data_IF_863120692823
#
_entry.id   IF_863120692823
#
_cell.length_a   1.000
_cell.length_b   1.000
_cell.length_c   1.000
_cell.angle_alpha   90.00
_cell.angle_beta   90.00
_cell.angle_gamma   90.00
#
_symmetry.space_group_name_H-M   'P 1'
#
loop_
_entity.id
_entity.type
_entity.pdbx_description
1 polymer ?
#
# COMPACT_ATOMS: atom_id res chain seq x y z
N UNK A 1 7.59 21.45 -0.69
CA UNK A 1 6.33 21.72 -1.49
C UNK A 1 6.12 20.39 -1.94
N UNK A 2 5.07 19.99 -2.57
CA UNK A 2 4.46 19.06 -3.03
C UNK A 2 3.82 18.81 -4.66
N UNK A 3 4.27 18.51 -5.64
CA UNK A 3 4.10 18.62 -7.09
C UNK A 3 3.06 17.59 -7.18
N UNK A 4 1.38 17.56 -7.30
CA UNK A 4 0.85 16.72 -7.47
C UNK A 4 0.52 17.13 -8.89
N UNK A 5 0.02 15.76 -9.98
CA UNK A 5 -0.27 15.87 -10.99
C UNK A 5 -1.29 16.46 -11.63
N UNK A 6 -1.83 17.10 -12.32
CA UNK A 6 -2.84 18.38 -12.54
C UNK A 6 -3.84 17.40 -12.35
N UNK A 7 -4.12 17.05 -13.65
CA UNK A 7 -5.81 16.19 -14.01
C UNK A 7 -6.10 15.37 -12.80
N UNK A 8 -5.00 15.00 -12.01
CA UNK A 8 -5.56 14.49 -10.42
C UNK A 8 -6.21 15.30 -9.42
N UNK A 9 -5.05 16.94 -9.72
CA UNK A 9 -5.88 17.82 -8.65
C UNK A 9 -6.90 18.68 -9.01
N UNK A 10 -7.40 18.58 -10.38
CA UNK A 10 -8.15 19.56 -11.10
C UNK A 10 -9.36 18.31 -11.38
N UNK A 11 -9.24 17.29 -11.00
CA UNK A 11 -10.51 16.01 -11.16
C UNK A 11 -11.54 16.62 -10.11
N UNK A 12 -13.41 16.12 -10.40
CA UNK A 12 -13.77 16.30 -9.25
C UNK A 12 -14.10 15.95 -7.86
N UNK A 13 -13.79 14.17 -8.63
CA UNK A 13 -13.79 12.81 -7.90
C UNK A 13 -12.40 12.15 -8.35
N UNK A 14 -12.19 11.10 -6.99
CA UNK A 14 -10.99 10.06 -7.50
C UNK A 14 -11.13 8.83 -6.85
N UNK A 15 -11.08 7.79 -7.83
CA UNK A 15 -11.29 6.85 -7.86
C UNK A 15 -10.12 5.64 -8.27
N UNK A 16 -9.16 5.47 -6.78
CA UNK A 16 -8.23 4.88 -6.47
C UNK A 16 -8.03 3.31 -6.71
N UNK A 17 -7.53 2.86 -8.07
CA UNK A 17 -7.12 1.38 -8.44
C UNK A 17 -6.05 0.73 -7.77
N UNK A 18 -5.84 0.26 -7.19
CA UNK A 18 -4.99 -0.24 -6.45
C UNK A 18 -4.78 -1.89 -6.49
N UNK A 19 -3.55 -1.98 -6.19
CA UNK A 19 -3.21 -3.67 -6.32
C UNK A 19 -2.32 -4.25 -5.07
N UNK A 20 -2.93 -4.63 -4.25
CA UNK A 20 -2.38 -5.41 -2.87
C UNK A 20 -0.81 -6.30 -2.91
N UNK A 21 0.37 -5.75 -3.26
CA UNK A 21 1.94 -6.58 -3.20
C UNK A 21 2.68 -6.37 -2.15
N UNK A 22 3.43 -7.22 -1.97
CA UNK A 22 4.66 -6.91 -1.25
C UNK A 22 5.61 -5.91 -1.75
N UNK A 23 6.78 -5.44 -1.10
CA UNK A 23 7.81 -4.00 -2.04
C UNK A 23 8.77 -4.25 -1.02
N UNK A 24 10.13 -4.37 -1.62
CA UNK A 24 11.23 -4.66 -0.69
C UNK A 24 11.37 -3.36 -0.06
N UNK A 25 11.07 -2.15 -0.38
CA UNK A 25 11.95 -0.57 0.34
C UNK A 25 10.62 -0.63 1.48
N UNK A 26 9.44 -0.92 1.03
CA UNK A 26 7.92 -0.69 1.79
C UNK A 26 7.41 -1.33 2.64
N UNK A 27 8.21 -2.64 2.29
CA UNK A 27 7.21 -3.70 2.70
C UNK A 27 6.18 -4.05 2.53
N UNK A 28 5.15 -3.46 1.57
CA UNK A 28 3.86 -3.82 0.96
C UNK A 28 3.45 -2.13 0.16
N UNK A 29 3.05 -2.46 -1.03
CA UNK A 29 2.08 -1.86 -1.80
C UNK A 29 0.70 -1.97 -1.95
N UNK A 30 -0.11 -0.87 -1.80
CA UNK A 30 -1.20 -0.79 -1.76
C UNK A 30 -2.10 0.40 -2.42
N UNK A 31 -2.99 1.52 -1.59
CA UNK A 31 -3.81 2.05 -2.09
C UNK A 31 -2.80 3.71 -1.63
N UNK A 32 -2.54 3.42 -0.19
CA UNK A 32 -1.28 4.32 -0.35
C UNK A 32 -0.22 4.63 -0.81
N UNK A 33 0.53 3.74 -1.49
CA UNK A 33 1.77 4.07 -2.02
C UNK A 33 0.79 3.88 -3.78
N UNK A 34 0.42 3.85 -4.11
CA UNK A 34 -0.53 3.99 -5.51
C UNK A 34 -0.70 5.78 -5.45
N UNK A 35 -1.05 6.19 -4.81
CA UNK A 35 -1.04 7.62 -4.91
C UNK A 35 0.00 8.51 -4.49
N UNK A 36 0.84 8.41 -3.60
CA UNK A 36 2.27 8.79 -2.80
C UNK A 36 3.12 9.06 -4.45
N UNK A 37 3.32 7.52 -4.83
CA UNK A 37 4.26 7.40 -5.87
C UNK A 37 3.44 7.45 -7.69
N UNK A 38 2.08 7.57 -7.52
CA UNK A 38 1.38 7.87 -8.87
C UNK A 38 0.93 9.04 -9.11
N UNK A 39 1.02 9.81 -8.01
CA UNK A 39 -0.08 10.77 -8.24
C UNK A 39 0.86 11.85 -8.29
N UNK A 40 1.67 11.93 -8.83
CA UNK A 40 3.19 13.23 -8.49
C UNK A 40 4.03 13.19 -9.58
N UNK A 41 4.48 14.03 -9.78
CA UNK A 41 5.70 14.08 -10.77
C UNK A 41 7.11 13.33 -10.61
N UNK A 42 7.57 12.53 -11.47
CA UNK A 42 8.52 12.39 -11.74
C UNK A 42 9.77 12.91 -11.09
N UNK A 43 9.69 13.97 -10.60
CA UNK A 43 10.36 14.45 -9.47
C UNK A 43 10.21 14.46 -8.24
N UNK A 44 9.11 14.47 -7.71
CA UNK A 44 8.58 14.60 -6.29
C UNK A 44 8.66 13.20 -6.04
N UNK A 45 7.99 11.90 -6.75
CA UNK A 45 8.20 10.50 -6.79
C UNK A 45 10.57 10.31 -6.24
N UNK A 46 10.55 11.25 -6.78
CA UNK A 46 12.56 10.66 -6.78
C UNK A 46 13.05 11.28 -5.77
N UNK A 47 12.52 12.55 -5.05
CA UNK A 47 12.56 13.35 -3.80
C UNK A 47 12.05 12.81 -2.72
N UNK A 48 10.82 11.29 -2.83
CA UNK A 48 10.24 10.81 -1.62
C UNK A 48 11.42 9.61 -1.41
N UNK A 49 11.94 8.87 -2.90
CA UNK A 49 12.85 7.95 -2.65
C UNK A 49 14.21 8.69 -2.35
N UNK A 50 14.72 9.43 -2.06
CA UNK A 50 15.78 10.04 -1.31
C UNK A 50 15.44 10.13 0.02
N UNK A 51 14.10 10.35 0.93
CA UNK A 51 13.78 10.20 1.93
C UNK A 51 13.98 8.56 2.77
N UNK A 52 13.91 8.05 1.71
CA UNK A 52 14.50 6.25 2.08
C UNK A 52 16.13 6.43 2.55
N UNK A 53 16.52 7.41 1.27
CA UNK A 53 18.50 6.79 1.51
C UNK A 53 18.71 7.73 2.63
N UNK A 54 18.08 8.45 3.16
CA UNK A 54 18.43 9.84 4.05
C UNK A 54 18.15 9.60 5.36
N UNK A 55 16.32 8.57 6.00
CA UNK A 55 16.14 8.79 7.27
C UNK A 55 15.49 6.89 7.22
N UNK A 56 15.97 6.10 6.06
CA UNK A 56 15.45 4.83 6.38
C UNK A 56 14.00 5.25 5.82
N UNK A 57 13.12 3.73 5.99
CA UNK A 57 11.74 3.35 5.81
C UNK A 57 10.72 3.91 6.70
N UNK A 58 10.91 4.34 8.21
CA UNK A 58 9.85 5.63 8.64
C UNK A 58 10.12 7.30 8.15
N UNK A 59 11.01 7.60 7.20
CA UNK A 59 10.83 8.49 6.59
C UNK A 59 10.31 8.25 5.57
N UNK A 60 10.60 7.59 4.94
CA UNK A 60 10.05 7.17 3.52
C UNK A 60 8.45 6.71 3.50
N UNK A 61 8.06 6.52 4.68
CA UNK A 61 6.42 6.39 5.25
C UNK A 61 5.84 7.73 5.39
N UNK A 62 6.93 8.40 6.02
CA UNK A 62 5.97 9.86 6.53
C UNK A 62 6.34 10.70 5.16
N UNK A 63 7.00 10.57 3.91
CA UNK A 63 7.40 11.30 3.00
C UNK A 63 6.02 10.69 2.11
N UNK A 64 5.39 9.70 2.02
CA UNK A 64 4.64 9.11 1.01
C UNK A 64 3.16 9.50 1.82
N UNK A 65 3.23 9.41 3.05
CA UNK A 65 1.76 10.40 4.11
C UNK A 65 1.35 11.69 3.77
N UNK A 66 2.63 12.52 3.33
CA UNK A 66 2.77 13.90 3.08
C UNK A 66 1.89 14.13 1.72
N UNK A 67 2.54 13.40 0.89
CA UNK A 67 2.37 13.11 -0.78
C UNK A 67 0.61 12.91 -0.84
N UNK A 68 0.05 11.64 -0.14
CA UNK A 68 -1.14 11.49 -0.41
C UNK A 68 -1.88 12.63 0.66
N UNK A 69 -1.74 13.20 1.37
CA UNK A 69 -2.36 14.45 1.79
C UNK A 69 -2.66 15.38 1.06
N UNK A 70 -1.57 15.80 0.40
CA UNK A 70 -1.57 16.71 -0.68
C UNK A 70 -2.46 16.47 -2.31
N UNK A 71 -2.40 14.82 -1.89
CA UNK A 71 -3.27 14.39 -3.42
C UNK A 71 -4.64 14.40 -2.69
N UNK A 72 -4.96 14.08 -1.82
CA UNK A 72 -6.02 14.17 -1.38
C UNK A 72 -6.85 15.90 -0.80
N UNK A 73 -6.33 16.20 -0.62
CA UNK A 73 -6.18 17.97 -0.02
C UNK A 73 -7.66 18.87 -0.24
N UNK A 74 -7.54 18.26 -1.80
CA UNK A 74 -9.18 19.36 -2.37
C UNK A 74 -10.22 18.26 -2.77
N UNK A 75 -9.92 16.90 -1.85
CA UNK A 75 -11.13 15.78 -2.96
C UNK A 75 -11.86 15.02 -1.74
N UNK A 76 -12.20 15.61 -0.24
CA UNK A 76 -12.62 15.48 0.99
C UNK A 76 -14.48 15.19 0.59
N UNK A 77 -14.61 13.57 0.68
CA UNK A 77 -15.48 13.10 0.42
C UNK A 77 -16.30 12.55 -0.89
N UNK A 78 -14.87 12.95 -1.86
CA UNK A 78 -15.16 12.18 -3.23
C UNK A 78 -14.26 11.29 -3.64
N UNK A 79 -13.91 10.79 -2.78
CA UNK A 79 -12.58 9.51 -3.21
C UNK A 79 -12.87 8.37 -2.55
N UNK A 80 -12.77 7.42 -3.23
CA UNK A 80 -13.12 5.58 -3.46
C UNK A 80 -12.08 4.96 -3.43
N UNK A 81 -11.40 4.40 -2.79
CA UNK A 81 -10.42 3.25 -2.57
C UNK A 81 -10.78 1.57 -3.20
N UNK A 82 -10.29 1.55 -4.44
CA UNK A 82 -10.58 -0.06 -4.41
C UNK A 82 -9.30 -0.60 -4.87
N UNK A 83 -9.24 -2.10 -3.91
CA UNK A 83 -7.72 -2.71 -3.85
C UNK A 83 -8.20 -4.09 -4.01
N UNK A 84 -7.35 -4.61 -4.62
CA UNK A 84 -7.22 -6.04 -5.63
C UNK A 84 -6.21 -6.46 -4.82
N UNK A 85 -6.58 -7.79 -3.89
CA UNK A 85 -6.22 -8.82 -3.03
C UNK A 85 -6.01 -9.98 -4.03
N UNK A 86 -5.36 -10.10 -4.88
CA UNK A 86 -5.17 -11.44 -5.96
C UNK A 86 -3.89 -11.42 -6.42
N UNK A 87 -3.68 -12.34 -6.89
CA UNK A 87 -2.18 -12.43 -7.62
C UNK A 87 -1.30 -12.31 -6.11
N UNK A 88 -0.79 -11.96 -5.05
CA UNK A 88 -0.36 -11.53 -4.13
C UNK A 88 1.10 -11.99 -4.16
N UNK A 89 2.02 -11.60 -4.71
CA UNK A 89 3.77 -11.65 -4.62
C UNK A 89 4.53 -10.72 -3.92
N UNK A 90 5.63 -10.80 -3.63
CA UNK A 90 6.69 -10.48 -2.93
C UNK A 90 6.78 -9.21 -3.22
N UNK A 91 7.03 -9.00 -4.33
CA UNK A 91 7.14 -7.76 -5.09
C UNK A 91 6.30 -6.90 -5.71
N UNK A 92 6.96 -5.59 -6.18
CA UNK A 92 5.18 -4.71 -6.51
C UNK A 92 5.55 -5.04 -7.98
N UNK A 93 4.07 -4.57 -8.74
CA UNK A 93 4.14 -4.71 -10.02
C UNK A 93 4.80 -3.82 -10.55
N UNK A 94 6.11 -3.44 -10.41
CA UNK A 94 7.12 -2.30 -11.43
C UNK A 94 8.31 -3.69 -11.41
N UNK A 95 8.55 -4.08 -10.81
CA UNK A 95 9.67 -5.74 -10.66
C UNK A 95 9.63 -6.48 -12.18
N UNK A 96 10.38 -6.57 -12.50
CA UNK A 96 10.34 -7.04 -14.09
C UNK A 96 10.41 -8.62 -13.95
N UNK A 97 9.88 -9.34 -13.16
CA UNK A 97 9.85 -10.68 -12.72
C UNK A 97 8.35 -10.87 -12.35
N UNK A 98 7.24 -12.14 -12.77
CA UNK A 98 6.48 -12.54 -12.51
C UNK A 98 7.09 -13.67 -11.44
N UNK A 99 6.12 -14.14 -10.12
CA UNK A 99 6.30 -14.99 -9.37
C UNK A 99 5.40 -15.95 -8.71
N UNK A 100 5.08 -16.59 -8.22
CA UNK A 100 4.04 -17.95 -7.95
C UNK A 100 3.41 -17.19 -6.39
N UNK A 101 2.42 -16.65 -6.65
CA UNK A 101 1.80 -15.60 -5.87
C UNK A 101 1.74 -16.34 -4.22
N UNK A 102 1.61 -15.80 -3.06
CA UNK A 102 2.33 -15.72 -1.76
C UNK A 102 1.47 -16.76 -1.52
N UNK A 103 -0.48 -15.87 -1.44
CA UNK A 103 -1.69 -16.58 -1.06
C UNK A 103 -2.70 -16.99 -2.01
N UNK A 104 -3.74 -17.41 -1.85
CA UNK A 104 -4.89 -17.36 -2.80
C UNK A 104 -5.47 -16.14 -2.53
N UNK A 105 -6.02 -15.92 -4.21
CA UNK A 105 -6.96 -14.54 -4.12
C UNK A 105 -7.76 -14.45 -3.38
N UNK A 106 -8.12 -13.19 -2.77
CA UNK A 106 -9.01 -13.12 -1.50
C UNK A 106 -9.93 -12.23 -1.91
N UNK A 107 -10.05 -11.25 -3.39
CA UNK A 107 -10.25 -10.31 -3.84
C UNK A 107 -10.99 -9.50 -4.21
N UNK A 108 -11.50 -8.42 -3.80
CA UNK A 108 -11.70 -6.98 -4.26
C UNK A 108 -12.50 -6.67 -2.90
N UNK A 109 -12.08 -5.35 -1.84
CA UNK A 109 -12.48 -4.51 -1.14
C UNK A 109 -12.15 -3.10 -1.71
N UNK A 110 -13.64 -2.27 -1.17
CA UNK A 110 -13.39 -1.15 -1.07
C UNK A 110 -13.71 -0.35 -0.22
N UNK A 111 -12.91 1.29 -0.15
CA UNK A 111 -13.53 2.19 0.85
C UNK A 111 -13.21 3.39 0.27
N UNK A 112 -14.15 4.35 1.54
CA UNK A 112 -13.67 5.53 1.24
C UNK A 112 -12.50 6.31 1.94
N UNK A 113 -12.10 5.43 3.07
CA UNK A 113 -10.58 5.17 4.12
C UNK A 113 -9.72 4.73 3.31
N UNK A 114 -8.19 5.48 3.32
CA UNK A 114 -7.53 5.09 2.73
C UNK A 114 -6.49 3.90 3.47
N UNK A 115 -6.49 4.45 4.88
CA UNK A 115 -5.81 3.95 6.04
C UNK A 115 -6.32 2.48 6.06
N UNK A 116 -7.87 2.93 6.30
CA UNK A 116 -8.70 0.95 6.28
C UNK A 116 -8.46 0.13 5.47
N UNK A 117 -8.65 0.57 4.18
CA UNK A 117 -8.54 -0.71 3.23
C UNK A 117 -6.83 -1.28 3.38
N UNK A 118 -6.12 -0.19 3.17
CA UNK A 118 -4.79 -1.07 3.24
C UNK A 118 -4.47 -1.86 4.23
N UNK A 119 -5.08 -1.02 5.15
CA UNK A 119 -5.35 -1.97 7.38
C UNK A 119 -5.48 -3.53 6.58
N UNK A 120 -6.93 -3.58 6.15
CA UNK A 120 -7.46 -4.60 5.90
C UNK A 120 -6.91 -5.69 4.81
N UNK A 121 -6.35 -5.29 3.84
CA UNK A 121 -5.70 -6.02 2.98
C UNK A 121 -4.36 -6.82 3.77
N UNK A 122 -3.46 -6.09 4.38
CA UNK A 122 -2.62 -6.22 5.00
C UNK A 122 -3.59 -7.43 6.04
N UNK A 123 -4.43 -7.42 6.67
CA UNK A 123 -4.71 -8.24 7.71
C UNK A 123 -4.86 -9.56 6.93
N UNK A 124 -5.86 -9.43 5.60
CA UNK A 124 -6.93 -10.56 5.14
C UNK A 124 -5.04 -11.35 4.57
N UNK A 125 -4.39 -10.64 3.69
CA UNK A 125 -2.87 -11.35 3.44
C UNK A 125 -2.02 -12.14 4.52
N UNK A 126 -2.14 -11.72 5.66
CA UNK A 126 -1.32 -12.32 7.01
C UNK A 126 -2.42 -13.68 7.19
N UNK A 127 -3.79 -13.63 7.23
CA UNK A 127 -4.42 -14.47 7.92
C UNK A 127 -4.24 -15.47 6.66
N UNK A 128 -4.41 -15.10 5.40
CA UNK A 128 -4.46 -16.62 3.94
C UNK A 128 -3.36 -17.49 4.89
N UNK A 129 -3.77 -18.63 3.93
CA UNK A 129 -2.73 -19.85 3.92
C UNK A 129 -1.98 -19.64 2.88
N UNK A 130 -0.22 -20.09 2.91
CA UNK A 130 0.55 -19.50 1.92
C UNK A 130 0.27 -20.38 0.90
N UNK A 131 0.74 -19.88 -0.46
CA UNK A 131 0.60 -21.14 -1.38
C UNK A 131 1.71 -21.98 -1.47
N UNK A 132 1.77 -23.29 -1.33
CA UNK A 132 3.00 -24.34 -2.27
C UNK A 132 3.70 -23.96 -2.99
N UNK A 133 5.48 -23.62 -3.09
CA UNK A 133 6.17 -23.41 -4.17
C UNK A 133 6.74 -22.04 -3.91
N UNK A 134 5.31 -21.27 -3.37
CA UNK A 134 5.92 -19.59 -3.48
C UNK A 134 7.08 -19.48 -2.26
N UNK A 135 7.51 -18.52 -2.37
CA UNK A 135 8.44 -17.65 -1.43
C UNK A 135 8.43 -18.18 -0.20
N UNK A 136 6.91 -18.25 0.05
CA UNK A 136 6.60 -18.88 2.11
C UNK A 136 7.45 -20.06 2.19
N UNK A 137 7.15 -21.15 1.43
CA UNK A 137 8.16 -22.42 1.64
C UNK A 137 9.47 -21.81 2.01
N UNK A 138 10.19 -21.07 1.32
CA UNK A 138 11.54 -20.56 2.06
C UNK A 138 11.87 -19.91 3.64
N UNK A 139 10.49 -19.44 3.99
CA UNK A 139 10.63 -18.42 5.00
C UNK A 139 9.79 -19.47 6.28
N UNK A 140 8.97 -20.46 5.51
CA UNK A 140 7.88 -21.39 6.72
C UNK A 140 6.84 -20.87 6.86
N UNK A 141 6.77 -19.58 6.02
CA UNK A 141 5.24 -18.96 6.46
C UNK A 141 4.40 -19.90 7.04
N UNK A 142 3.47 -18.84 7.99
CA UNK A 142 2.26 -19.56 8.31
C UNK A 142 1.25 -18.78 8.31
N UNK A 143 -0.53 -19.08 8.28
CA UNK A 143 -1.49 -18.24 8.58
C UNK A 143 -1.29 -17.16 9.85
N UNK A 144 -1.75 -15.90 9.81
CA UNK A 144 -1.52 -15.20 10.95
C UNK A 144 0.08 -14.58 11.24
N UNK A 145 0.95 -14.68 10.20
CA UNK A 145 2.31 -14.12 10.69
C UNK A 145 2.57 -12.65 9.74
N UNK A 146 3.20 -12.45 10.03
CA UNK A 146 3.23 -10.62 9.17
C UNK A 146 4.08 -11.34 8.04
N UNK A 147 3.66 -11.66 7.04
CA UNK A 147 4.14 -12.28 5.71
C UNK A 147 5.91 -11.25 5.04
N UNK A 148 5.14 -9.88 4.92
CA UNK A 148 6.19 -9.13 4.16
C UNK A 148 7.10 -8.66 5.16
N UNK A 149 6.95 -8.64 6.71
CA UNK A 149 8.05 -8.48 7.55
C UNK A 149 9.02 -9.69 6.98
N UNK A 150 8.60 -10.79 7.61
CA UNK A 150 9.65 -11.92 7.13
C UNK A 150 10.28 -12.09 5.71
N UNK A 151 9.74 -11.74 4.34
CA UNK A 151 10.50 -11.53 3.55
C UNK A 151 11.50 -10.43 3.37
N UNK A 152 10.92 -9.05 3.85
CA UNK A 152 11.77 -7.95 3.25
C UNK A 152 12.23 -7.24 4.47
N UNK A 153 12.41 -8.19 5.31
CA UNK A 153 12.78 -7.33 6.44
C UNK A 153 12.03 -5.93 7.26
N UNK A 154 10.74 -5.43 6.63
CA UNK A 154 10.35 -4.20 6.52
C UNK A 154 8.92 -4.41 6.62
N UNK A 155 8.50 -3.85 8.02
CA UNK A 155 6.75 -4.33 8.65
C UNK A 155 6.21 -3.20 8.10
N UNK A 156 5.18 -3.89 7.33
CA UNK A 156 4.51 -2.90 6.46
C UNK A 156 3.58 -1.87 7.29
N UNK A 157 3.37 -2.66 8.26
CA UNK A 157 2.40 -1.97 9.29
C UNK A 157 2.52 -0.22 9.21
N UNK A 158 4.16 -0.17 9.01
CA UNK A 158 4.78 1.08 9.41
C UNK A 158 4.12 1.90 8.67
N UNK A 159 3.34 1.80 7.11
CA UNK A 159 2.81 2.29 6.37
C UNK A 159 1.47 3.06 6.83
N UNK A 160 0.54 2.45 7.42
CA UNK A 160 -0.74 2.34 8.22
C UNK A 160 -1.00 2.87 8.86
N UNK A 161 0.48 3.04 9.90
CA UNK A 161 0.40 3.84 11.44
C UNK A 161 0.91 5.21 11.51
N UNK A 162 1.81 5.31 10.17
CA UNK A 162 2.43 6.72 9.66
C UNK A 162 1.20 7.33 9.27
N UNK A 163 0.46 6.64 7.93
CA UNK A 163 -0.87 6.83 7.73
C UNK A 163 -1.88 7.69 8.39
N UNK A 164 -2.35 7.03 9.68
CA UNK A 164 -2.86 6.99 10.16
C UNK A 164 -2.56 8.76 11.10
N UNK A 165 -1.12 8.61 11.77
CA UNK A 165 -1.06 9.71 12.46
C UNK A 165 -1.43 10.87 11.63
N UNK A 166 -0.85 10.93 10.11
CA UNK A 166 -1.10 12.06 9.43
C UNK A 166 -2.57 12.51 9.42
N UNK A 167 -3.14 12.10 10.07
CA UNK A 167 -4.80 12.54 9.51
C UNK A 167 -5.44 11.33 8.06
N UNK A 168 -4.43 10.78 7.99
CA UNK A 168 -5.22 10.26 6.59
C UNK A 168 -6.51 8.92 6.61
N UNK A 169 -6.78 8.93 7.49
CA UNK A 169 -7.73 7.63 8.02
C UNK A 169 -7.64 7.07 9.12
N UNK A 170 -8.22 6.20 9.28
CA UNK A 170 -8.04 5.03 10.72
C UNK A 170 -7.62 4.12 10.29
N UNK A 171 -6.56 2.71 11.05
CA UNK A 171 -6.30 1.18 11.07
C UNK A 171 -7.15 0.90 11.96
N UNK A 172 -8.32 1.27 12.57
CA UNK A 172 -9.89 0.39 12.51
C UNK A 172 -10.39 0.17 11.16
N UNK A 173 -11.03 -1.07 11.39
CA UNK A 173 -11.90 -1.10 10.31
C UNK A 173 -12.90 -2.16 10.53
N UNK A 174 -13.82 -2.25 10.20
CA UNK A 174 -15.30 -3.29 9.91
C UNK A 174 -15.16 -4.07 8.50
N UNK A 175 -14.74 -4.66 8.75
CA UNK A 175 -15.08 -5.81 7.18
C UNK A 175 -16.95 -6.28 7.12
N UNK A 176 -17.40 -5.64 6.03
CA UNK A 176 -18.94 -5.53 5.34
C UNK A 176 -18.55 -6.80 4.29
N UNK A 177 -19.16 -8.41 4.33
CA UNK A 177 -19.31 -8.97 3.21
C UNK A 177 -20.94 -8.64 3.01
N UNK A 178 -20.94 -9.55 1.37
CA UNK A 178 -22.19 -9.36 1.03
C UNK A 178 -22.65 -10.84 0.45
#
# INVERSE_FOLDING_TARGET
>A
EVEVAGNIYDADALINFAHAKGHGGAGYGGAIKNLALGGVTGRMRGAEHSKEREGGVVAFHEAMADVVKAVLSNKKGKVLHVLWIMDVVEHCDCAPFGMIPLVPDIGIAASKDIVAIDKAGLDLINQAPPIPGSVADTYGLKPGENKFLRIHGVDPYTQVIVAEKAGLGSTQYKLIEF
#
